data_IF_311129173563
#
_entry.id   IF_311129173563
#
_cell.length_a   1.000
_cell.length_b   1.000
_cell.length_c   1.000
_cell.angle_alpha   90.00
_cell.angle_beta   90.00
_cell.angle_gamma   90.00
#
_symmetry.space_group_name_H-M   'P 1'
#
loop_
_entity.id
_entity.type
_entity.pdbx_description
1 polymer ?
#
# COMPACT_ATOMS: atom_id res chain seq x y z
N UNK A 1 8.35 36.05 -16.12
CA UNK A 1 7.34 34.95 -15.41
C UNK A 1 7.48 34.46 -14.18
N UNK A 2 6.37 34.66 -13.61
CA UNK A 2 6.42 34.29 -12.04
C UNK A 2 7.13 33.53 -11.61
N UNK A 3 7.68 33.73 -10.12
CA UNK A 3 8.30 33.31 -9.35
C UNK A 3 7.93 32.19 -8.84
N UNK A 4 7.80 30.80 -9.57
CA UNK A 4 7.15 29.14 -8.81
C UNK A 4 7.74 29.06 -7.35
N UNK A 5 6.84 29.14 -6.25
CA UNK A 5 7.04 29.16 -5.17
C UNK A 5 7.98 27.21 -4.45
N UNK A 6 8.86 27.83 -4.23
CA UNK A 6 10.13 26.67 -3.57
C UNK A 6 9.09 25.18 -3.66
N UNK A 7 8.42 25.63 -3.18
CA UNK A 7 7.13 24.25 -2.05
C UNK A 7 6.18 23.60 -3.93
N UNK A 8 6.09 24.75 -4.65
CA UNK A 8 5.26 24.05 -6.02
C UNK A 8 6.08 23.75 -6.98
N UNK A 9 7.47 24.02 -7.14
CA UNK A 9 8.01 23.45 -7.67
C UNK A 9 8.85 21.71 -7.30
N UNK A 10 8.92 22.12 -5.58
CA UNK A 10 9.30 20.58 -4.95
C UNK A 10 7.99 19.49 -5.39
N UNK A 11 7.03 20.02 -5.64
CA UNK A 11 6.05 18.71 -5.65
C UNK A 11 5.78 18.53 -7.38
N UNK A 12 5.87 19.56 -8.38
CA UNK A 12 5.97 19.56 -9.59
C UNK A 12 7.14 18.40 -9.91
N UNK A 13 8.72 18.53 -9.22
CA UNK A 13 9.57 17.43 -9.54
C UNK A 13 9.15 16.17 -8.72
N UNK A 14 8.56 15.95 -7.38
CA UNK A 14 8.13 14.68 -7.52
C UNK A 14 7.04 13.86 -8.22
N UNK A 15 6.24 14.73 -8.67
CA UNK A 15 5.02 14.55 -9.40
C UNK A 15 5.78 13.65 -11.05
N UNK A 16 6.58 14.46 -11.26
CA UNK A 16 7.27 14.09 -12.56
C UNK A 16 8.13 12.75 -11.96
N UNK A 17 8.79 12.41 -10.70
CA UNK A 17 9.68 11.31 -10.77
C UNK A 17 8.54 10.59 -10.68
N UNK A 18 7.46 10.31 -9.99
CA UNK A 18 6.51 9.33 -9.68
C UNK A 18 6.26 8.86 -11.27
N UNK A 19 5.89 9.88 -12.24
CA UNK A 19 5.52 9.31 -13.67
C UNK A 19 6.74 8.59 -14.16
N UNK A 20 7.86 9.20 -13.97
CA UNK A 20 9.30 8.27 -14.63
C UNK A 20 9.18 7.04 -14.17
N UNK A 21 9.01 7.02 -12.89
CA UNK A 21 9.47 5.62 -11.88
C UNK A 21 8.17 4.57 -12.27
N UNK A 22 7.21 5.00 -12.56
CA UNK A 22 5.66 4.28 -13.01
C UNK A 22 6.04 3.40 -14.58
N UNK A 23 6.37 4.50 -15.42
CA UNK A 23 6.92 4.23 -16.74
C UNK A 23 7.68 3.32 -16.91
N UNK A 24 9.24 3.84 -16.56
CA UNK A 24 10.66 3.30 -16.68
C UNK A 24 11.26 3.27 -15.31
N UNK A 25 10.55 2.52 -14.27
CA UNK A 25 11.31 2.14 -13.22
C UNK A 25 12.29 3.21 -12.66
N UNK A 26 12.55 2.82 -11.11
CA UNK A 26 13.74 4.11 -10.49
C UNK A 26 14.68 4.00 -11.05
N UNK A 27 15.32 2.95 -11.93
CA UNK A 27 16.83 3.12 -12.21
C UNK A 27 17.02 4.46 -13.07
N UNK A 28 15.66 4.20 -14.09
CA UNK A 28 15.37 5.70 -15.13
C UNK A 28 15.10 7.05 -14.76
N UNK A 29 15.39 6.81 -12.99
CA UNK A 29 14.58 8.30 -12.94
C UNK A 29 15.74 9.05 -12.47
N UNK A 30 16.24 9.09 -13.37
CA UNK A 30 17.89 10.11 -13.24
C UNK A 30 17.45 11.94 -13.18
N UNK A 31 18.39 13.19 -12.83
CA UNK A 31 18.20 14.13 -12.64
C UNK A 31 17.51 14.80 -14.08
N UNK A 32 18.20 14.10 -14.84
CA UNK A 32 17.45 14.69 -16.42
C UNK A 32 16.27 14.30 -16.67
N UNK A 33 16.26 13.11 -16.41
CA UNK A 33 14.97 12.42 -16.80
C UNK A 33 13.67 13.32 -16.50
N UNK A 34 13.47 13.21 -14.53
CA UNK A 34 12.48 14.12 -13.96
C UNK A 34 12.59 15.82 -14.35
N UNK A 35 13.43 16.11 -14.42
CA UNK A 35 13.53 17.35 -15.14
C UNK A 35 12.53 18.10 -16.74
N UNK A 36 13.29 16.83 -17.53
CA UNK A 36 12.71 16.70 -18.78
C UNK A 36 10.85 16.39 -18.93
N UNK A 37 10.43 15.49 -18.12
CA UNK A 37 9.34 15.32 -17.13
C UNK A 37 8.66 16.21 -17.33
N UNK A 38 9.33 17.02 -16.10
CA UNK A 38 8.75 18.36 -15.23
C UNK A 38 8.26 19.85 -16.09
N UNK A 39 9.11 19.85 -17.53
CA UNK A 39 9.21 20.82 -18.66
C UNK A 39 10.06 21.84 -17.19
N UNK A 40 10.96 21.37 -16.73
CA UNK A 40 11.73 22.37 -15.45
C UNK A 40 13.53 22.20 -16.12
N UNK A 41 14.21 22.96 -15.82
CA UNK A 41 15.63 23.35 -16.10
C UNK A 41 16.24 22.51 -14.83
N UNK A 42 17.70 21.46 -14.77
CA UNK A 42 18.86 20.82 -14.02
C UNK A 42 19.00 21.92 -12.65
N UNK A 43 18.72 23.08 -12.74
CA UNK A 43 19.40 23.81 -11.73
C UNK A 43 18.24 24.28 -11.30
N UNK A 44 16.75 23.99 -11.40
CA UNK A 44 15.87 24.22 -10.66
C UNK A 44 15.39 22.77 -9.83
N UNK A 45 16.04 21.55 -10.11
CA UNK A 45 16.00 20.19 -9.24
C UNK A 45 17.10 20.84 -8.63
N UNK A 46 18.23 21.29 -8.74
CA UNK A 46 19.08 21.47 -7.68
C UNK A 46 19.09 22.58 -6.52
N UNK A 47 18.27 23.04 -7.12
CA UNK A 47 17.68 24.49 -6.07
C UNK A 47 16.81 23.61 -4.83
N UNK A 48 16.14 22.59 -5.46
CA UNK A 48 14.49 22.03 -4.90
C UNK A 48 15.22 20.20 -3.85
N UNK A 49 16.50 20.06 -4.36
CA UNK A 49 17.15 18.95 -3.69
C UNK A 49 18.27 18.45 -4.01
N UNK A 50 19.16 18.89 -3.63
CA UNK A 50 21.16 18.52 -3.12
C UNK A 50 21.28 16.98 -3.83
N UNK A 51 20.52 15.77 -4.00
CA UNK A 51 20.96 14.66 -4.96
C UNK A 51 19.62 14.07 -5.10
N UNK A 52 19.63 13.21 -6.25
CA UNK A 52 19.11 12.33 -6.96
C UNK A 52 18.34 11.53 -5.59
N UNK A 53 19.20 10.54 -4.67
CA UNK A 53 18.74 10.20 -3.70
C UNK A 53 17.51 10.53 -2.48
N UNK A 54 17.95 12.18 -2.46
CA UNK A 54 16.92 13.09 -1.81
C UNK A 54 15.27 13.10 -2.46
N UNK A 55 15.62 13.68 -3.48
CA UNK A 55 14.05 13.28 -4.19
C UNK A 55 13.62 12.14 -4.61
N UNK A 56 14.22 10.82 -4.65
CA UNK A 56 13.68 9.59 -3.98
C UNK A 56 13.31 9.68 -2.71
N UNK A 57 13.82 9.83 -2.19
CA UNK A 57 13.44 9.96 -0.51
C UNK A 57 12.23 10.24 -0.18
N UNK A 58 11.61 11.55 -0.80
CA UNK A 58 10.77 12.38 -1.19
C UNK A 58 9.68 11.76 -1.65
N UNK A 59 9.81 10.89 -2.45
CA UNK A 59 8.86 10.33 -3.51
C UNK A 59 8.54 9.86 -2.54
N UNK A 60 9.19 8.74 -2.19
CA UNK A 60 8.88 7.50 -1.05
C UNK A 60 7.78 7.97 0.14
N UNK A 61 8.00 9.05 0.20
CA UNK A 61 7.32 10.17 1.49
C UNK A 61 6.11 10.43 0.90
N UNK A 62 5.97 11.19 -0.36
CA UNK A 62 4.94 11.20 -0.72
C UNK A 62 4.03 10.79 -1.07
N UNK A 63 4.02 9.22 -1.93
CA UNK A 63 3.50 8.29 -2.14
C UNK A 63 3.00 7.06 -0.88
N UNK A 64 4.25 7.13 0.29
CA UNK A 64 3.23 6.55 1.70
C UNK A 64 2.29 7.76 1.96
N UNK A 65 2.01 8.72 2.55
CA UNK A 65 1.45 9.71 2.61
C UNK A 65 0.19 9.72 1.87
N UNK A 66 0.23 9.90 0.18
CA UNK A 66 -1.08 9.41 -0.50
C UNK A 66 -1.74 7.95 -0.42
N UNK A 67 -0.75 6.87 0.45
CA UNK A 67 -1.47 5.91 0.86
C UNK A 67 -2.02 5.45 1.73
N UNK A 68 -1.55 6.49 3.15
CA UNK A 68 -1.92 6.43 4.47
C UNK A 68 -3.75 7.46 4.50
N UNK A 69 -3.35 8.67 3.35
CA UNK A 69 -4.68 9.17 3.16
C UNK A 69 -5.63 8.22 2.92
N UNK A 70 -5.20 7.63 1.22
CA UNK A 70 -6.47 6.95 0.97
C UNK A 70 -6.74 5.69 1.57
N UNK A 71 -6.28 5.13 2.78
CA UNK A 71 -6.73 4.35 3.84
C UNK A 71 -7.61 5.16 4.62
N UNK A 72 -7.45 5.98 5.11
CA UNK A 72 -8.30 6.89 6.33
C UNK A 72 -9.03 7.35 5.62
N UNK A 73 -9.37 7.88 4.14
CA UNK A 73 -11.04 8.01 3.76
C UNK A 73 -11.15 7.11 2.70
N UNK A 74 -11.47 5.46 2.85
CA UNK A 74 -12.03 4.62 1.85
C UNK A 74 -12.10 3.49 2.28
N UNK A 75 -10.92 3.14 2.69
CA UNK A 75 -10.72 1.25 2.84
C UNK A 75 -11.49 0.54 4.15
N UNK A 76 -12.48 1.52 4.98
CA UNK A 76 -12.98 0.93 5.63
C UNK A 76 -14.54 0.91 5.03
N UNK A 77 -14.56 0.00 3.77
CA UNK A 77 -15.95 -0.35 3.48
C UNK A 77 -16.70 -0.86 5.09
N UNK A 78 -18.20 -0.51 5.07
CA UNK A 78 -18.75 -1.28 6.21
C UNK A 78 -18.71 -2.25 5.80
N UNK A 79 -18.24 -3.28 6.62
CA UNK A 79 -18.29 -4.59 6.43
C UNK A 79 -19.31 -5.27 6.85
N UNK A 80 -20.23 -5.10 5.71
CA UNK A 80 -21.52 -6.02 5.61
C UNK A 80 -20.75 -7.41 5.32
N UNK A 81 -20.14 -7.82 6.47
CA UNK A 81 -20.15 -9.53 6.85
C UNK A 81 -20.85 -10.28 7.74
N UNK A 82 -20.88 -11.40 7.78
CA UNK A 82 -22.18 -12.23 9.13
C UNK A 82 -20.64 -12.73 10.18
N UNK A 83 -19.41 -12.90 9.03
CA UNK A 83 -18.22 -13.93 9.58
C UNK A 83 -17.32 -13.07 9.42
N UNK A 84 -15.82 -13.56 9.77
CA UNK A 84 -14.67 -13.14 9.94
C UNK A 84 -14.06 -13.31 8.38
N UNK A 85 -14.04 -14.93 7.81
CA UNK A 85 -13.51 -15.28 6.48
C UNK A 85 -14.51 -14.52 5.62
N UNK A 86 -15.57 -14.13 5.49
CA UNK A 86 -15.95 -13.20 4.40
C UNK A 86 -15.66 -11.66 4.05
N UNK A 87 -15.48 -11.47 5.69
CA UNK A 87 -14.87 -10.15 6.00
C UNK A 87 -13.56 -9.93 5.07
N UNK A 88 -12.73 -10.50 5.49
CA UNK A 88 -11.35 -10.44 4.79
C UNK A 88 -10.69 -10.57 3.72
N UNK A 89 -11.69 -11.67 3.48
CA UNK A 89 -11.99 -12.47 1.72
C UNK A 89 -12.84 -11.14 0.90
N UNK A 90 -13.46 -9.92 1.16
CA UNK A 90 -13.98 -9.25 0.64
C UNK A 90 -12.90 -7.77 0.61
N UNK A 91 -12.33 -8.21 1.61
CA UNK A 91 -10.76 -6.93 1.66
C UNK A 91 -9.78 -6.97 1.21
N UNK A 92 -9.55 -8.54 0.71
CA UNK A 92 -8.09 -8.72 -0.37
C UNK A 92 -9.16 -8.75 -1.46
N UNK A 93 -9.91 -9.65 -1.64
CA UNK A 93 -10.57 -9.07 -3.12
C UNK A 93 -10.45 -7.68 -3.43
N UNK A 94 -11.12 -6.77 -2.79
CA UNK A 94 -10.82 -5.28 -3.47
C UNK A 94 -9.38 -4.90 -3.22
N UNK A 95 -8.55 -5.02 -2.85
CA UNK A 95 -7.35 -5.00 -2.77
C UNK A 95 -6.88 -5.60 -4.12
N UNK A 96 -6.90 -6.72 -4.92
CA UNK A 96 -6.55 -7.25 -5.69
C UNK A 96 -7.14 -6.21 -6.62
N UNK A 97 -8.52 -6.12 -6.65
CA UNK A 97 -9.34 -5.32 -8.24
C UNK A 97 -8.60 -4.03 -7.83
N UNK A 98 -7.67 -3.33 -6.68
CA UNK A 98 -6.78 -1.76 -7.20
C UNK A 98 -5.95 -2.86 -7.89
N UNK A 99 -4.89 -3.77 -7.69
CA UNK A 99 -3.66 -4.34 -8.37
C UNK A 99 -3.66 -4.01 -9.43
N UNK A 100 -5.25 -4.80 -9.97
CA UNK A 100 -5.28 -5.29 -11.27
C UNK A 100 -5.46 -3.71 -12.42
N UNK A 101 -6.31 -2.67 -11.57
CA UNK A 101 -6.38 -1.36 -11.94
C UNK A 101 -5.22 -0.76 -12.39
N UNK A 102 -4.15 -0.64 -11.86
CA UNK A 102 -2.96 0.39 -11.41
C UNK A 102 -1.83 -0.69 -11.43
N UNK A 103 -1.70 -1.64 -12.46
CA UNK A 103 -0.41 -2.61 -12.34
C UNK A 103 1.19 -1.56 -12.06
N UNK A 104 1.15 -0.61 -13.25
CA UNK A 104 2.86 -0.12 -13.17
C UNK A 104 2.63 0.51 -12.08
N UNK A 105 1.59 0.75 -11.29
CA UNK A 105 1.76 2.04 -10.05
C UNK A 105 2.43 1.22 -8.83
N UNK A 106 1.95 -0.50 -9.01
CA UNK A 106 2.30 -1.40 -8.15
C UNK A 106 3.48 -2.00 -8.41
N UNK A 107 3.96 -2.26 -9.54
CA UNK A 107 5.38 -2.27 -9.97
C UNK A 107 6.45 -1.00 -9.44
N UNK A 108 6.08 0.17 -9.45
CA UNK A 108 6.44 1.51 -8.82
C UNK A 108 7.19 1.45 -7.40
N UNK A 109 5.97 1.04 -6.96
CA UNK A 109 5.57 1.12 -5.38
C UNK A 109 6.88 -0.24 -4.48
N UNK A 110 7.02 -1.07 -5.37
CA UNK A 110 8.06 -2.32 -5.02
C UNK A 110 9.33 -2.03 -5.48
N UNK A 111 9.48 -1.41 -6.53
CA UNK A 111 10.52 -1.00 -6.88
C UNK A 111 11.27 -0.05 -6.03
N UNK A 112 10.38 0.93 -5.36
CA UNK A 112 10.72 1.97 -4.25
C UNK A 112 11.16 1.04 -3.65
N UNK A 113 10.48 0.28 -2.68
CA UNK A 113 10.39 -0.32 -1.60
C UNK A 113 11.92 -1.22 -1.77
N UNK A 114 12.36 -1.57 -2.72
CA UNK A 114 13.33 -2.36 -3.11
C UNK A 114 14.96 -1.75 -2.88
N UNK A 115 14.58 -0.40 -3.64
CA UNK A 115 15.56 0.64 -3.65
C UNK A 115 15.67 1.37 -2.47
N UNK A 116 14.81 1.68 -1.67
CA UNK A 116 15.22 2.39 0.00
C UNK A 116 15.56 1.46 0.90
N UNK A 117 14.91 0.11 0.71
CA UNK A 117 15.77 -1.14 1.44
C UNK A 117 17.10 -0.87 1.88
N UNK A 118 17.78 -0.20 0.50
CA UNK A 118 19.19 -0.82 0.16
C UNK A 118 19.65 0.43 0.56
N UNK A 119 19.40 2.09 0.29
CA UNK A 119 19.48 3.26 0.11
C UNK A 119 19.11 4.02 1.46
N UNK A 120 17.69 3.77 1.57
CA UNK A 120 16.96 4.45 2.75
C UNK A 120 16.07 3.62 3.65
N UNK A 121 17.04 3.18 4.52
CA UNK A 121 16.42 1.72 5.67
C UNK A 121 14.92 2.37 6.52
N UNK A 122 15.56 3.53 7.15
CA UNK A 122 14.52 4.05 7.89
C UNK A 122 13.15 4.85 7.07
N UNK A 123 13.36 5.01 5.66
CA UNK A 123 12.12 5.26 4.73
C UNK A 123 11.49 4.32 4.75
N UNK A 124 11.89 3.18 4.29
CA UNK A 124 11.17 2.39 4.27
C UNK A 124 10.48 1.36 5.51
N UNK A 125 11.36 1.51 6.77
CA UNK A 125 10.54 0.87 8.05
C UNK A 125 9.16 1.89 8.05
N UNK A 126 9.56 2.72 7.93
CA UNK A 126 8.57 4.16 8.07
C UNK A 126 7.21 3.71 7.37
N UNK A 127 7.76 3.45 5.83
CA UNK A 127 6.34 2.92 4.98
C UNK A 127 5.27 1.80 5.20
N UNK A 128 6.34 0.80 6.22
CA UNK A 128 5.67 -0.51 6.89
C UNK A 128 5.01 -0.42 7.30
N UNK A 129 5.36 0.91 8.61
CA UNK A 129 4.88 0.82 9.50
C UNK A 129 3.15 1.52 9.59
N UNK A 130 3.12 2.40 8.57
CA UNK A 130 1.90 3.14 7.43
C UNK A 130 1.33 1.80 7.37
N UNK A 131 1.62 0.74 6.66
CA UNK A 131 1.11 -0.64 6.10
C UNK A 131 0.31 -1.46 6.84
N UNK A 132 1.22 -1.45 7.86
CA UNK A 132 0.55 -2.56 9.20
C UNK A 132 -0.35 -1.67 10.15
N UNK A 133 -0.35 -0.20 10.09
CA UNK A 133 -0.97 0.44 10.92
C UNK A 133 -2.62 0.28 10.11
N UNK A 134 -2.44 0.83 8.80
CA UNK A 134 -4.06 0.73 8.21
C UNK A 134 -4.16 -0.97 7.87
N UNK A 135 -3.75 -2.23 8.20
CA UNK A 135 -3.93 -3.50 8.25
C UNK A 135 -4.57 -3.61 9.62
N UNK A 136 -3.79 -3.13 10.92
CA UNK A 136 -4.74 -3.21 11.75
C UNK A 136 -5.84 -2.37 12.08
N UNK A 137 -5.80 -1.38 11.55
CA UNK A 137 -7.33 -0.76 11.45
C UNK A 137 -8.26 -1.00 10.73
N UNK A 138 -8.53 -2.34 9.74
CA UNK A 138 -9.42 -3.29 8.68
C UNK A 138 -8.97 -4.56 9.77
N UNK A 139 -8.22 -4.93 10.34
CA UNK A 139 -8.74 -6.08 11.10
C UNK A 139 -9.54 -5.17 12.47
N UNK A 140 -9.58 -4.33 13.53
CA UNK A 140 -10.47 -3.98 14.32
C UNK A 140 -11.64 -3.83 13.23
N UNK A 141 -11.60 -3.45 12.43
CA UNK A 141 -12.78 -3.04 11.25
C UNK A 141 -14.14 -4.65 11.51
N UNK A 142 -12.97 -5.53 10.42
CA UNK A 142 -13.66 -6.29 11.09
C UNK A 142 -14.00 -7.55 11.89
N UNK A 143 -13.38 -7.24 13.07
CA UNK A 143 -13.88 -7.72 14.33
C UNK A 143 -14.96 -7.07 14.88
N UNK A 144 -15.32 -5.74 14.72
CA UNK A 144 -16.43 -4.72 15.12
C UNK A 144 -17.25 -5.06 14.45
N UNK A 145 -17.64 -5.62 12.99
CA UNK A 145 -18.77 -5.66 12.08
C UNK A 145 -19.14 -7.08 12.34
N UNK A 146 -18.20 -8.14 12.64
CA UNK A 146 -18.74 -9.81 12.96
C UNK A 146 -18.79 -10.20 14.07
N UNK A 147 -18.35 -9.25 15.00
CA UNK A 147 -18.43 -9.81 16.72
C UNK A 147 -17.35 -10.19 17.00
N UNK A 148 -16.17 -10.48 16.12
CA UNK A 148 -15.28 -11.45 16.35
C UNK A 148 -14.26 -11.28 17.16
N UNK A 149 -13.52 -11.86 18.05
CA UNK A 149 -12.83 -11.92 18.40
C UNK A 149 -10.72 -12.32 18.21
N UNK A 150 -10.19 -11.46 17.99
CA UNK A 150 -8.00 -12.44 17.55
C UNK A 150 -7.93 -12.93 18.65
N UNK A 151 -7.36 -14.12 18.71
CA UNK A 151 -6.99 -14.74 19.30
C UNK A 151 -5.57 -14.39 19.50
N UNK A 152 -4.72 -13.36 18.98
CA UNK A 152 -3.52 -13.54 18.74
C UNK A 152 -2.84 -12.02 18.88
N UNK A 153 -1.62 -11.31 18.85
CA UNK A 153 -1.82 -10.06 19.41
C UNK A 153 -2.68 -9.91 17.97
N UNK A 154 -2.95 -8.28 17.88
CA UNK A 154 -3.07 -7.98 16.95
C UNK A 154 -2.47 -7.12 15.78
N UNK A 155 -1.57 -6.56 16.49
CA UNK A 155 -0.35 -6.14 15.67
C UNK A 155 0.40 -7.69 14.71
N UNK A 156 0.66 -9.20 15.29
CA UNK A 156 0.91 -10.17 14.76
C UNK A 156 0.12 -10.43 13.50
N UNK A 157 -1.38 -10.32 13.53
CA UNK A 157 -2.15 -10.39 13.13
C UNK A 157 -2.16 -9.65 11.25
N UNK A 158 -1.97 -8.49 11.81
CA UNK A 158 -2.13 -7.05 10.64
C UNK A 158 -0.43 -7.43 9.87
N UNK A 159 0.70 -7.15 10.57
CA UNK A 159 2.06 -7.94 9.97
C UNK A 159 1.36 -9.45 8.98
N UNK A 160 0.38 -10.47 9.12
CA UNK A 160 0.50 -11.77 8.59
C UNK A 160 -0.36 -10.86 7.43
N UNK A 161 -1.17 -9.89 7.85
CA UNK A 161 -1.72 -9.16 6.30
C UNK A 161 -1.58 -8.53 5.27
N UNK A 162 -0.46 -7.92 5.59
CA UNK A 162 0.52 -7.18 5.11
C UNK A 162 1.55 -8.53 4.27
N UNK A 163 2.13 -9.03 4.80
CA UNK A 163 2.37 -10.05 4.21
C UNK A 163 1.82 -11.22 3.21
N UNK A 164 0.96 -11.13 3.40
CA UNK A 164 -0.41 -12.02 2.78
C UNK A 164 -0.29 -10.48 0.78
N UNK A 165 -0.88 -9.30 1.21
CA UNK A 165 -0.91 -8.55 0.07
C UNK A 165 0.72 -8.51 -0.56
N UNK A 166 1.81 -8.40 0.19
CA UNK A 166 3.09 -8.41 -0.39
C UNK A 166 3.28 -9.58 -1.56
N UNK A 167 3.07 -10.68 -0.88
CA UNK A 167 3.45 -11.41 -1.54
C UNK A 167 2.30 -12.43 -2.78
N UNK A 168 0.59 -11.45 -2.71
CA UNK A 168 0.27 -11.19 -3.74
C UNK A 168 0.09 -10.28 -4.62
N UNK A 169 0.69 -9.19 -4.37
CA UNK A 169 1.26 -8.35 -5.24
C UNK A 169 2.64 -8.58 -6.49
N UNK A 170 3.52 -9.24 -6.01
CA UNK A 170 4.68 -9.75 -6.08
C UNK A 170 4.79 -10.85 -6.85
N UNK A 171 3.48 -11.95 -6.13
CA UNK A 171 3.03 -13.10 -7.38
C UNK A 171 2.37 -12.44 -8.62
N UNK A 172 1.16 -11.89 -8.29
CA UNK A 172 0.62 -11.35 -9.57
C UNK A 172 0.96 -10.60 -10.62
N UNK A 173 2.07 -9.70 -10.26
CA UNK A 173 2.79 -8.99 -11.14
C UNK A 173 3.89 -10.10 -12.22
N UNK A 174 4.03 -11.34 -11.20
CA UNK A 174 5.04 -11.75 -12.49
C UNK A 174 4.04 -12.60 -13.30
N UNK A 175 3.15 -12.95 -12.97
CA UNK A 175 1.78 -14.04 -13.73
C UNK A 175 0.92 -13.35 -14.28
N UNK A 176 -0.11 -12.44 -13.87
CA UNK A 176 -0.69 -11.74 -14.22
C UNK A 176 -2.55 -13.06 -14.26
N UNK A 177 -1.96 -13.75 -13.19
CA UNK A 177 -2.89 -14.78 -13.05
C UNK A 177 -4.03 -14.32 -12.25
N UNK A 178 -5.45 -13.32 -12.59
CA UNK A 178 -6.39 -13.16 -11.35
C UNK A 178 -6.80 -13.83 -11.32
N UNK A 179 -7.38 -14.80 -11.70
CA UNK A 179 -8.04 -16.48 -11.40
C UNK A 179 -7.77 -16.99 -10.74
N UNK A 180 -6.14 -17.51 -10.44
CA UNK A 180 -5.33 -17.73 -9.92
C UNK A 180 -5.06 -17.31 -8.31
N UNK A 181 -4.94 -15.70 -8.37
CA UNK A 181 -4.75 -14.72 -6.90
C UNK A 181 -6.02 -14.96 -6.37
N UNK A 182 -7.25 -14.97 -7.21
CA UNK A 182 -8.38 -15.05 -6.28
C UNK A 182 -8.53 -16.44 -5.67
N UNK A 183 -8.23 -17.84 -5.77
CA UNK A 183 -8.43 -18.59 -5.61
C UNK A 183 -7.10 -18.68 -4.38
N UNK A 184 -6.28 -17.92 -4.27
CA UNK A 184 -5.21 -18.26 -3.08
C UNK A 184 -5.70 -17.18 -2.15
N UNK A 185 -6.54 -16.06 -2.86
CA UNK A 185 -6.78 -15.23 -1.50
C UNK A 185 -8.08 -15.89 -0.28
N UNK A 186 -8.96 -16.92 -1.53
CA UNK A 186 -9.75 -17.75 -0.39
C UNK A 186 -9.12 -18.22 0.54
N UNK A 187 -7.78 -18.96 0.05
CA UNK A 187 -7.00 -19.42 1.09
C UNK A 187 -6.49 -18.29 2.57
N UNK A 188 -5.68 -17.75 2.21
CA UNK A 188 -5.78 -16.71 2.99
C UNK A 188 -6.81 -16.44 3.71
N UNK A 189 -7.68 -15.69 3.22
CA UNK A 189 -8.44 -15.41 3.87
C UNK A 189 -9.28 -16.45 5.39
N UNK A 190 -9.30 -17.48 4.73
CA UNK A 190 -9.55 -18.28 5.82
C UNK A 190 -8.39 -18.72 6.66
N UNK A 191 -7.36 -18.66 6.44
CA UNK A 191 -6.18 -19.06 7.37
C UNK A 191 -5.94 -18.03 8.38
N UNK A 192 -6.48 -16.75 7.62
CA UNK A 192 -6.46 -15.11 8.46
C UNK A 192 -7.46 -15.40 9.87
N UNK A 193 -8.67 -16.12 8.93
CA UNK A 193 -10.21 -15.40 9.86
C UNK A 193 -10.10 -17.43 10.81
N UNK A 194 -9.19 -17.90 10.71
CA UNK A 194 -8.79 -18.76 11.54
C UNK A 194 -8.02 -17.91 13.18
N UNK A 195 -7.49 -17.46 12.83
CA UNK A 195 -6.67 -17.08 14.10
C UNK A 195 -8.09 -15.43 15.17
N UNK A 196 -9.13 -15.83 14.80
CA UNK A 196 -10.65 -15.20 14.97
C UNK A 196 -11.53 -16.22 15.92
N UNK A 197 -12.47 -16.14 16.68
CA UNK A 197 -13.01 -16.25 17.25
C UNK A 197 -14.05 -15.50 17.31
N UNK A 198 -15.46 -15.93 16.88
CA UNK A 198 -16.85 -15.73 17.49
C UNK A 198 -17.71 -16.46 18.74
N UNK A 199 -18.11 -15.10 19.50
CA UNK A 199 -18.55 -16.03 20.29
C UNK A 199 -20.33 -16.16 20.45
N UNK A 200 -20.43 -17.49 20.43
CA UNK A 200 -21.96 -18.42 19.83
C UNK A 200 -22.74 -17.37 20.21
N UNK A 201 -23.76 -17.09 19.63
CA UNK A 201 -24.76 -15.75 20.23
C UNK A 201 -26.14 -16.22 21.10
N UNK A 202 -26.01 -15.81 22.15
CA UNK A 202 -27.01 -16.27 23.20
C UNK A 202 -27.90 -16.90 22.97
N UNK A 203 -28.41 -16.70 21.86
CA UNK A 203 -29.63 -17.12 21.50
C UNK A 203 -30.27 -18.47 21.54
N UNK A 204 -28.85 -19.47 20.65
CA UNK A 204 -29.11 -20.74 20.49
C UNK A 204 -29.18 -22.15 21.55
N UNK A 205 -29.80 -21.53 22.32
CA UNK A 205 -29.64 -22.47 24.13
C UNK A 205 -30.70 -22.52 24.49
N UNK A 206 -32.22 -22.42 23.82
CA UNK A 206 -33.47 -22.44 23.78
C UNK A 206 -34.44 -23.17 23.15
N UNK A 207 -34.10 -24.54 23.12
CA UNK A 207 -35.34 -25.32 22.48
C UNK A 207 -35.01 -26.86 23.45
#
# INVERSE_FOLDING_TARGET
MPRIAVEDRRRALIDAAVRVIARDGVAAASTRAVVGEAGMSLASLHYAFDSREQLLVAVVAEVTDAERRAAEEGLLPRVEATDPETAVHRGLDRYLDLLVAAPERELALLDLAVWSARHAPDVVAAQYAVYREAARASLVAVAAATGARWTVPLDDAARLLVLITDGLTTAWLADRDTPAARRSLAFAARSLAALAVTDPSPGAARC
#
